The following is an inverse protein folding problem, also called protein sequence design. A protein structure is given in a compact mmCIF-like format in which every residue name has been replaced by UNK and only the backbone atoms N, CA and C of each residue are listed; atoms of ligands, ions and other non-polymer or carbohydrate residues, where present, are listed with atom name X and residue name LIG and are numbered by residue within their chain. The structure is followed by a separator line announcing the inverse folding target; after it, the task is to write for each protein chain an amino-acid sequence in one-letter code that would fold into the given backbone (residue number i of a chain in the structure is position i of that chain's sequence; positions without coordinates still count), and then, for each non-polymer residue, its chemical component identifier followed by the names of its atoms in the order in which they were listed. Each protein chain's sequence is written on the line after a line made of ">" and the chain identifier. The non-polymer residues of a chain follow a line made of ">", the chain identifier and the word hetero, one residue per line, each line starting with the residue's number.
data_IF_454894710467
#
_entry.id   IF_454894710467
#
_cell.length_a   1.000
_cell.length_b   1.000
_cell.length_c   1.000
_cell.angle_alpha   90.00
_cell.angle_beta   90.00
_cell.angle_gamma   90.00
#
_symmetry.space_group_name_H-M   'P 1'
#
loop_
_entity.id
_entity.type
_entity.pdbx_description
1 polymer ?
#
# COMPACT_ATOMS: atom_id res chain seq x y z
N UNK A 1 -23.41 -2.70 7.12
CA UNK A 1 -22.44 -4.19 6.73
C UNK A 1 -20.92 -2.89 7.05
N UNK A 2 -20.74 -3.29 8.47
CA UNK A 2 -19.12 -2.61 9.02
C UNK A 2 -18.36 -3.04 7.26
N UNK A 3 -17.48 -2.19 6.60
CA UNK A 3 -16.47 -2.23 5.80
C UNK A 3 -15.59 -2.35 6.56
N UNK A 4 -14.65 -3.46 6.29
CA UNK A 4 -13.43 -4.08 6.80
C UNK A 4 -12.75 -3.12 6.78
N UNK A 5 -11.64 -2.07 7.66
CA UNK A 5 -10.55 -1.80 7.21
C UNK A 5 -9.89 -2.00 6.46
N UNK A 6 -9.37 -3.25 6.42
CA UNK A 6 -8.52 -4.15 6.00
C UNK A 6 -9.05 -4.23 4.21
N UNK A 7 -10.04 -4.19 4.03
CA UNK A 7 -11.17 -4.25 2.64
C UNK A 7 -10.72 -2.96 1.59
N UNK A 8 -10.95 -2.51 2.46
CA UNK A 8 -11.28 -0.73 2.06
C UNK A 8 -9.56 -0.09 1.45
N UNK A 9 -8.88 -0.62 2.59
CA UNK A 9 -6.90 -0.11 2.49
C UNK A 9 -6.70 -0.94 1.30
N UNK A 10 -7.04 -2.48 1.24
CA UNK A 10 -6.72 -3.84 -0.40
C UNK A 10 -7.25 -2.80 -1.53
N UNK A 11 -8.28 -2.85 -1.46
CA UNK A 11 -8.96 -2.06 -2.99
C UNK A 11 -8.86 -1.26 -3.17
N UNK A 12 -8.26 0.36 -2.29
CA UNK A 12 -7.90 1.50 -2.68
C UNK A 12 -6.65 1.55 -2.49
N UNK A 13 -5.65 0.69 -2.21
CA UNK A 13 -4.35 0.34 -3.10
C UNK A 13 -4.12 -0.14 -4.21
N UNK A 14 -4.96 -1.40 -4.65
CA UNK A 14 -5.43 -1.99 -5.88
C UNK A 14 -6.05 -0.86 -6.72
N UNK A 15 -6.61 0.29 -6.35
CA UNK A 15 -6.94 1.07 -7.06
C UNK A 15 -6.36 2.38 -7.71
N UNK A 16 -5.28 2.72 -6.66
CA UNK A 16 -4.79 3.86 -6.58
C UNK A 16 -3.06 3.60 -6.71
N UNK A 17 -2.37 2.76 -6.28
CA UNK A 17 -1.45 2.07 -6.77
C UNK A 17 -1.22 1.30 -7.70
N UNK A 18 -0.75 1.80 -8.39
CA UNK A 18 0.01 0.93 -9.89
C UNK A 18 1.09 0.26 -9.90
N UNK A 19 1.57 -0.64 -10.10
CA UNK A 19 2.77 -1.41 -10.18
C UNK A 19 3.86 -0.41 -11.32
N UNK A 20 4.43 0.31 -11.17
CA UNK A 20 4.81 0.58 -12.59
C UNK A 20 6.47 0.58 -12.90
N UNK A 21 6.61 -0.50 -13.49
CA UNK A 21 8.25 -0.54 -13.47
C UNK A 21 8.96 0.27 -14.30
N UNK A 22 8.70 1.19 -14.57
CA UNK A 22 9.26 2.11 -15.59
C UNK A 22 9.83 3.75 -13.87
N UNK A 23 8.74 3.96 -13.25
CA UNK A 23 9.12 4.50 -12.12
C UNK A 23 10.57 4.58 -11.30
N UNK A 24 11.83 4.89 -12.10
CA UNK A 24 13.23 5.01 -11.11
C UNK A 24 13.23 5.89 -10.43
N UNK A 25 11.91 6.47 -9.30
CA UNK A 25 11.90 7.56 -8.69
C UNK A 25 11.62 7.02 -6.92
N UNK A 26 11.88 8.34 -6.17
CA UNK A 26 12.08 7.88 -4.72
C UNK A 26 10.86 6.81 -4.45
N UNK A 27 11.12 5.84 -4.32
CA UNK A 27 10.48 4.82 -3.37
C UNK A 27 9.67 5.36 -2.57
N UNK A 28 10.30 5.74 -1.51
CA UNK A 28 10.21 6.00 -0.25
C UNK A 28 9.30 7.19 -0.14
N UNK A 29 9.42 8.10 -1.22
CA UNK A 29 8.43 9.53 -0.92
C UNK A 29 7.09 9.48 -1.60
N UNK A 30 7.12 8.37 -2.39
CA UNK A 30 5.94 7.85 -3.67
C UNK A 30 5.20 7.23 -2.12
N UNK A 31 5.62 6.15 -1.51
CA UNK A 31 4.88 5.71 -0.45
C UNK A 31 4.23 6.47 0.49
N UNK A 32 5.29 7.37 1.09
CA UNK A 32 4.88 8.67 2.15
C UNK A 32 3.79 9.32 1.43
N UNK A 33 3.39 9.73 0.21
CA UNK A 33 2.28 10.26 -0.88
C UNK A 33 1.15 9.58 -0.41
N UNK A 34 1.40 8.30 -1.16
CA UNK A 34 0.04 7.14 -1.18
C UNK A 34 -0.35 6.97 0.51
N UNK A 35 0.37 6.84 1.19
CA UNK A 35 0.01 6.69 3.08
C UNK A 35 -0.85 7.96 3.70
N UNK A 36 -0.14 9.17 2.96
CA UNK A 36 -1.31 9.79 3.19
C UNK A 36 -2.72 10.31 2.51
N UNK A 37 -2.23 10.15 1.15
CA UNK A 37 -3.86 9.90 0.67
C UNK A 37 -4.78 8.78 0.87
N UNK A 38 -4.34 7.72 1.07
CA UNK A 38 -4.90 6.92 2.26
C UNK A 38 -5.73 7.12 3.72
N UNK A 39 -4.90 7.77 4.17
CA UNK A 39 -5.16 7.98 5.35
C UNK A 39 -6.60 9.00 5.77
N UNK A 40 -6.16 10.13 4.39
CA UNK A 40 -7.25 10.95 4.48
C UNK A 40 -8.59 10.64 3.78
N UNK A 41 -8.48 9.22 2.81
CA UNK A 41 -9.62 8.66 2.62
C UNK A 41 -10.22 7.43 3.63
N UNK A 42 -9.68 7.37 4.23
CA UNK A 42 -9.75 6.11 5.32
C UNK A 42 -10.92 7.27 6.19
N UNK A 43 -10.59 8.70 6.65
CA UNK A 43 -10.93 9.48 6.78
C UNK A 43 -12.19 9.65 6.55
N UNK A 44 -12.24 10.25 5.26
CA UNK A 44 -13.75 10.39 4.48
C UNK A 44 -14.60 8.83 4.56
N UNK A 45 -14.02 8.12 4.55
CA UNK A 45 -15.15 6.52 4.15
C UNK A 45 -15.36 6.05 6.60
N UNK A 46 -15.45 7.23 7.44
CA UNK A 46 -15.50 6.78 8.63
C UNK A 46 -14.63 6.26 9.10
N UNK A 47 -13.55 5.51 8.51
CA UNK A 47 -13.42 4.16 9.23
C UNK A 47 -12.28 4.80 10.35
N UNK A 48 -11.95 3.81 11.48
CA UNK A 48 -11.69 4.69 13.10
C UNK A 48 -10.04 4.37 12.63
N UNK A 49 -9.32 5.64 12.78
CA UNK A 49 -8.05 6.27 12.57
C UNK A 49 -7.24 5.04 13.90
N UNK A 50 -7.52 4.77 15.08
CA UNK A 50 -6.81 3.97 15.63
C UNK A 50 -7.26 2.73 15.81
N UNK A 51 -7.65 2.07 14.47
CA UNK A 51 -7.06 0.71 13.90
C UNK A 51 -5.96 0.45 13.61
N UNK A 52 -5.99 -0.44 14.29
CA UNK A 52 -4.12 -1.16 13.67
C UNK A 52 -3.78 -1.33 12.25
N UNK A 53 -4.88 -1.78 11.59
CA UNK A 53 -4.98 -2.26 9.94
C UNK A 53 -4.52 -0.66 9.16
N UNK A 54 -4.96 0.81 10.06
CA UNK A 54 -4.18 1.66 9.77
C UNK A 54 -3.34 1.98 10.25
N UNK A 55 -2.31 1.93 10.81
CA UNK A 55 -1.77 1.86 11.47
C UNK A 55 -0.80 2.41 10.29
N UNK A 56 0.41 3.85 10.51
CA UNK A 56 1.50 4.05 9.30
C UNK A 56 1.89 3.44 8.70
N UNK A 57 3.31 2.39 10.12
CA UNK A 57 3.87 1.53 9.53
C UNK A 57 3.36 0.55 8.86
N UNK A 58 2.42 -0.11 9.11
CA UNK A 58 1.49 -1.12 8.53
C UNK A 58 1.40 -0.96 7.16
N UNK A 59 0.58 0.79 6.65
CA UNK A 59 0.19 0.68 5.38
C UNK A 59 1.45 1.23 4.59
N UNK A 60 2.71 2.26 4.86
CA UNK A 60 3.86 2.16 4.19
C UNK A 60 4.51 0.27 3.90
N UNK A 61 4.28 -0.52 5.07
CA UNK A 61 4.95 -1.79 4.17
C UNK A 61 3.65 -2.63 3.12
N UNK A 62 2.71 -1.99 3.37
CA UNK A 62 1.51 -2.59 2.21
C UNK A 62 1.35 -2.30 0.39
N UNK A 63 1.75 -0.59 0.95
CA UNK A 63 1.90 0.16 -0.15
C UNK A 63 3.82 -0.19 -0.57
N UNK A 64 4.61 -0.32 0.21
CA UNK A 64 5.99 -0.41 -0.76
C UNK A 64 5.77 -1.72 -1.58
N UNK A 65 5.02 -2.98 -0.80
CA UNK A 65 5.01 -4.58 -1.05
C UNK A 65 3.94 -4.37 -2.91
N UNK A 66 3.19 -3.31 -2.46
CA UNK A 66 2.51 -2.95 -3.67
C UNK A 66 3.02 -2.47 -5.18
N UNK A 67 3.68 -1.49 -4.67
CA UNK A 67 5.00 -0.83 -5.39
C UNK A 67 6.12 -1.75 -6.42
N UNK A 68 6.49 -2.37 -5.16
CA UNK A 68 7.38 -3.37 -5.14
C UNK A 68 7.08 -3.94 -6.05
N UNK A 69 7.26 -4.54 -7.42
CA UNK A 69 7.29 -5.74 -8.02
C UNK A 69 7.28 -7.19 -7.12
N UNK A 70 6.25 -8.34 -7.09
CA UNK A 70 7.05 -9.21 -6.16
C UNK A 70 8.25 -9.99 -6.69
N UNK A 71 9.42 -9.60 -5.75
CA UNK A 71 11.01 -10.04 -5.45
C UNK A 71 10.56 -11.07 -5.81
N UNK A 72 10.13 -12.05 -7.21
CA UNK A 72 10.35 -13.37 -7.40
C UNK A 72 11.72 -13.98 -6.27
N UNK A 73 11.99 -14.84 -5.58
CA UNK A 73 13.20 -15.18 -5.02
C UNK A 73 13.86 -15.70 -6.81
N UNK A 74 14.90 -14.92 -7.15
CA UNK A 74 15.48 -15.90 -8.26
C UNK A 74 16.12 -16.78 -7.49
N UNK A 75 15.26 -17.84 -7.12
CA UNK A 75 15.44 -18.74 -6.99
C UNK A 75 15.58 -19.92 -7.95
N UNK A 76 16.49 -19.69 -8.79
CA UNK A 76 16.33 -20.44 -10.10
C UNK A 76 17.48 -20.25 -11.44
N UNK A 77 18.87 -20.14 -11.01
CA UNK A 77 19.85 -20.91 -11.75
C UNK A 77 21.37 -21.20 -11.04
N UNK A 78 21.41 -22.40 -10.66
CA UNK A 78 22.67 -22.70 -10.51
C UNK A 78 22.72 -23.63 -11.93
N UNK A 79 23.39 -23.23 -12.51
CA UNK A 79 23.41 -24.59 -13.76
C UNK A 79 25.23 -23.49 -14.28
#
# INVERSE_FOLDING_TARGET
>A
MAENPSNFVRDWISANVQTDPDQGGDIEARVAEIAEHLTAASREAEIPQDDPELAPDLLRDLIHAAIQPPTHPNHGRSE
#
